data_IF_796092884779
#
_entry.id   IF_796092884779
#
_cell.length_a   1.000
_cell.length_b   1.000
_cell.length_c   1.000
_cell.angle_alpha   90.00
_cell.angle_beta   90.00
_cell.angle_gamma   90.00
#
_symmetry.space_group_name_H-M   'P 1'
#
loop_
_entity.id
_entity.type
_entity.pdbx_description
1 polymer ?
#
# COMPACT_ATOMS: atom_id res chain seq x y z
N UNK A 1 6.63 19.26 17.66
CA UNK A 1 7.39 18.03 17.32
C UNK A 1 7.64 18.10 16.12
N UNK A 2 8.31 18.02 14.77
CA UNK A 2 8.90 18.36 13.62
C UNK A 2 7.80 18.83 12.35
N UNK A 3 6.37 18.10 12.80
CA UNK A 3 5.70 18.07 11.70
C UNK A 3 4.31 18.49 12.93
N UNK A 4 4.54 19.19 14.24
CA UNK A 4 3.57 19.85 15.18
C UNK A 4 2.88 18.82 16.37
N UNK A 5 1.84 18.83 16.22
CA UNK A 5 1.42 17.89 17.59
C UNK A 5 0.94 16.32 17.01
N UNK A 6 1.66 15.56 17.22
CA UNK A 6 1.26 14.11 17.60
C UNK A 6 -0.26 13.74 18.04
N UNK A 7 -1.16 13.00 17.41
CA UNK A 7 -1.24 12.77 15.90
C UNK A 7 -1.21 13.60 14.77
N UNK A 8 -0.38 14.02 14.02
CA UNK A 8 -0.53 15.07 12.49
C UNK A 8 -1.48 14.37 11.68
N UNK A 9 -2.38 15.11 11.22
CA UNK A 9 -3.20 14.34 9.96
C UNK A 9 -2.72 15.26 8.44
N UNK A 10 -1.85 15.70 8.36
CA UNK A 10 -0.51 15.73 7.63
C UNK A 10 0.24 14.80 6.95
N UNK A 11 -0.37 14.87 4.99
CA UNK A 11 0.68 13.45 4.52
C UNK A 11 1.93 14.46 4.04
N UNK A 12 3.18 13.85 4.72
CA UNK A 12 4.40 14.38 3.86
C UNK A 12 4.92 13.34 2.69
N UNK A 13 5.27 13.54 1.80
CA UNK A 13 6.32 12.67 1.35
C UNK A 13 7.46 12.29 1.82
N UNK A 14 8.49 11.40 2.01
CA UNK A 14 9.44 10.99 2.60
C UNK A 14 10.76 12.28 2.37
N UNK A 15 10.82 12.51 1.60
CA UNK A 15 11.95 13.62 1.17
C UNK A 15 11.53 15.00 1.71
N UNK A 16 10.49 14.75 1.72
CA UNK A 16 9.89 15.95 3.02
C UNK A 16 10.16 15.97 4.31
N UNK A 17 10.24 14.37 4.55
CA UNK A 17 10.53 14.39 6.22
C UNK A 17 12.05 14.13 6.50
N UNK A 18 12.67 13.49 5.13
CA UNK A 18 14.37 14.03 5.55
C UNK A 18 14.79 15.42 5.92
N UNK A 19 14.00 15.87 4.92
CA UNK A 19 14.49 17.74 4.67
C UNK A 19 14.05 18.26 6.03
N UNK A 20 13.23 18.30 6.63
CA UNK A 20 12.59 18.62 7.63
C UNK A 20 13.07 18.37 9.27
N UNK A 21 13.56 17.09 8.61
CA UNK A 21 14.90 16.62 10.02
C UNK A 21 16.41 16.80 10.00
N UNK A 22 16.88 17.29 8.61
CA UNK A 22 17.74 18.03 8.09
C UNK A 22 17.97 19.37 8.83
N UNK A 23 16.78 20.01 8.79
CA UNK A 23 16.98 21.39 8.58
C UNK A 23 16.39 21.92 10.23
N UNK A 24 15.91 20.77 10.93
CA UNK A 24 16.32 20.61 12.43
C UNK A 24 17.61 20.79 13.31
N UNK A 25 17.91 19.47 12.45
CA UNK A 25 19.52 19.57 12.96
C UNK A 25 20.54 20.49 12.56
N UNK A 26 19.94 21.24 11.46
CA UNK A 26 20.88 22.45 11.28
C UNK A 26 20.83 23.98 12.42
N UNK A 27 19.31 23.45 12.21
CA UNK A 27 18.77 25.07 13.23
C UNK A 27 19.48 24.75 14.64
N UNK A 28 19.16 24.03 14.93
CA UNK A 28 19.62 23.48 16.68
C UNK A 28 21.31 23.32 17.11
N UNK A 29 21.95 23.29 15.77
CA UNK A 29 23.32 23.32 16.11
C UNK A 29 23.45 21.60 16.21
N UNK A 30 22.51 20.72 16.07
CA UNK A 30 22.91 19.06 16.65
C UNK A 30 23.94 18.16 15.60
N UNK A 31 24.75 18.87 14.76
CA UNK A 31 25.39 18.22 13.65
C UNK A 31 26.85 18.03 14.45
N UNK A 32 27.35 17.05 14.56
CA UNK A 32 28.59 16.25 14.56
C UNK A 32 29.63 15.92 14.06
N UNK A 33 30.72 15.96 14.27
CA UNK A 33 31.84 15.49 13.60
C UNK A 33 31.89 14.14 13.33
N UNK A 34 32.19 13.62 12.16
CA UNK A 34 32.38 12.68 10.87
C UNK A 34 30.64 12.02 11.15
N UNK A 35 29.39 12.74 10.28
CA UNK A 35 28.30 12.46 10.57
C UNK A 35 27.12 12.14 11.60
N UNK A 36 27.54 12.11 12.79
CA UNK A 36 27.17 11.80 14.27
C UNK A 36 26.11 13.37 14.28
N UNK A 37 25.44 13.18 15.20
CA UNK A 37 24.03 14.13 15.32
C UNK A 37 23.79 13.58 17.07
N UNK A 38 24.16 14.65 17.57
CA UNK A 38 23.75 14.94 19.21
C UNK A 38 22.33 14.94 19.27
N UNK A 39 21.43 14.08 20.34
CA UNK A 39 20.15 14.07 20.65
C UNK A 39 19.71 14.99 21.53
N UNK A 40 18.81 16.10 21.13
CA UNK A 40 17.73 16.53 22.36
C UNK A 40 16.78 15.88 22.38
N UNK A 41 16.42 16.42 24.16
CA UNK A 41 15.36 15.59 24.41
C UNK A 41 13.60 15.40 23.52
N UNK A 42 13.74 16.52 22.73
CA UNK A 42 12.63 16.23 21.31
C UNK A 42 13.01 15.00 21.01
N UNK A 43 14.26 14.79 20.07
CA UNK A 43 14.36 14.05 18.99
C UNK A 43 14.62 12.62 19.79
N UNK A 44 15.09 12.72 21.64
CA UNK A 44 15.19 11.60 22.07
C UNK A 44 13.46 10.90 22.01
N UNK A 45 12.84 12.03 22.59
CA UNK A 45 11.17 11.25 22.47
C UNK A 45 10.43 11.06 21.18
N UNK A 46 10.77 12.11 19.89
CA UNK A 46 10.14 11.51 19.25
C UNK A 46 10.60 9.93 18.28
N UNK A 47 12.22 9.75 18.04
CA UNK A 47 12.78 8.86 17.32
C UNK A 47 12.73 7.49 18.55
N UNK A 48 12.57 7.62 19.69
CA UNK A 48 12.87 6.46 20.71
C UNK A 48 11.78 5.98 21.59
N UNK A 49 11.46 4.60 21.22
CA UNK A 49 10.06 4.65 22.46
C UNK A 49 10.99 4.44 24.06
N UNK A 50 10.08 4.41 24.92
CA UNK A 50 10.16 4.61 26.23
C UNK A 50 11.05 2.68 26.64
N UNK A 51 10.80 2.34 25.64
CA UNK A 51 11.54 0.77 26.72
C UNK A 51 13.08 0.86 25.62
N UNK A 52 13.71 1.88 24.44
CA UNK A 52 14.20 1.73 23.74
C UNK A 52 15.97 2.47 24.88
N UNK A 53 16.73 1.85 24.42
CA UNK A 53 18.53 2.83 24.81
C UNK A 53 18.13 4.52 24.28
N UNK A 54 18.01 5.38 24.71
CA UNK A 54 18.81 6.56 24.28
C UNK A 54 19.59 7.51 24.28
N UNK A 55 20.47 6.44 23.16
CA UNK A 55 21.61 7.37 23.26
C UNK A 55 22.21 9.10 23.58
N UNK A 56 23.21 9.35 23.71
CA UNK A 56 23.15 10.75 23.00
C UNK A 56 23.65 11.67 22.03
N UNK A 57 24.61 10.61 21.01
CA UNK A 57 24.82 10.12 19.94
C UNK A 57 24.33 9.37 18.94
N UNK A 58 23.77 9.74 17.58
CA UNK A 58 23.44 8.78 16.56
C UNK A 58 23.79 9.07 15.39
N UNK A 59 24.19 8.14 14.25
CA UNK A 59 23.90 8.58 13.09
C UNK A 59 23.64 8.97 12.29
N UNK A 60 23.49 9.82 11.23
CA UNK A 60 22.27 10.47 10.83
C UNK A 60 21.89 9.19 9.51
N UNK A 61 22.20 8.45 8.99
CA UNK A 61 22.01 7.07 8.50
C UNK A 61 20.51 6.61 9.97
N UNK A 62 21.20 6.22 11.02
CA UNK A 62 20.20 5.55 11.69
C UNK A 62 19.16 6.28 12.39
N UNK A 63 19.30 7.50 12.10
CA UNK A 63 18.55 8.46 12.53
C UNK A 63 17.38 8.73 11.42
N UNK A 64 17.80 8.93 10.33
CA UNK A 64 16.83 8.48 9.21
C UNK A 64 15.99 7.17 9.07
N UNK A 65 16.33 6.35 9.31
CA UNK A 65 15.78 4.76 9.35
C UNK A 65 14.88 4.53 10.68
N UNK A 66 15.65 5.56 11.67
CA UNK A 66 14.21 5.47 12.54
C UNK A 66 13.23 6.37 12.64
N UNK A 67 13.35 7.79 11.89
CA UNK A 67 12.17 8.48 11.01
C UNK A 67 11.00 7.30 10.13
N UNK A 68 11.62 6.57 9.30
CA UNK A 68 10.82 5.86 8.77
C UNK A 68 10.02 5.34 9.26
N UNK A 69 10.58 4.03 10.31
CA UNK A 69 10.15 3.53 11.24
C UNK A 69 9.15 4.13 12.14
N UNK A 70 9.07 5.10 12.77
CA UNK A 70 8.13 6.13 13.32
C UNK A 70 6.74 6.62 12.79
N UNK A 71 7.13 6.88 11.18
CA UNK A 71 6.20 8.07 10.87
C UNK A 71 5.13 6.32 9.95
N UNK A 72 4.13 7.13 9.60
CA UNK A 72 2.90 5.93 9.54
C UNK A 72 3.02 5.98 7.80
N UNK A 73 3.48 4.79 6.87
CA UNK A 73 3.37 5.06 5.36
C UNK A 73 1.74 4.88 5.18
N UNK A 74 1.58 6.12 4.14
CA UNK A 74 0.31 6.07 3.39
C UNK A 74 0.73 5.74 2.05
N UNK A 75 -0.48 5.18 1.29
CA UNK A 75 -0.57 5.24 -0.08
C UNK A 75 -1.46 5.77 -1.12
N UNK A 76 -1.09 6.87 -2.07
CA UNK A 76 -1.74 7.65 -2.39
C UNK A 76 -2.22 6.48 -4.11
N UNK A 77 -3.41 6.57 -4.67
CA UNK A 77 -3.82 6.01 -5.64
C UNK A 77 -4.50 7.25 -6.47
N UNK A 78 -4.41 7.58 -7.68
CA UNK A 78 -4.54 8.15 -8.55
C UNK A 78 -4.80 7.88 -9.84
N UNK A 79 -6.15 8.30 -9.76
CA UNK A 79 -7.32 7.22 -11.31
C UNK A 79 -7.47 8.73 -12.10
N UNK A 80 -6.77 8.64 -13.33
CA UNK A 80 -6.96 9.72 -14.31
C UNK A 80 -6.42 11.45 -13.47
N UNK A 81 -8.00 12.09 -14.06
CA UNK A 81 -8.10 13.23 -13.15
C UNK A 81 -8.51 13.78 -12.12
N UNK A 82 -9.38 12.36 -11.39
CA UNK A 82 -9.25 12.21 -9.87
C UNK A 82 -8.90 12.76 -8.93
N UNK A 83 -9.28 12.93 -7.86
CA UNK A 83 -8.43 13.13 -6.20
C UNK A 83 -7.64 11.86 -5.83
N UNK A 84 -6.32 12.07 -5.20
CA UNK A 84 -6.25 11.35 -5.13
C UNK A 84 -6.60 10.43 -3.68
N UNK A 85 -6.68 8.86 -4.19
CA UNK A 85 -7.32 8.21 -2.76
C UNK A 85 -6.26 7.72 -2.02
N UNK A 86 -6.66 8.27 -0.51
CA UNK A 86 -5.07 7.58 0.49
C UNK A 86 -5.66 6.75 1.19
N UNK A 87 -5.16 6.06 1.28
CA UNK A 87 -4.99 4.68 2.18
C UNK A 87 -4.12 4.45 2.82
N UNK A 88 -4.33 4.21 4.04
CA UNK A 88 -3.16 3.39 5.03
C UNK A 88 -2.69 2.53 4.72
N UNK A 89 -1.22 2.56 4.87
CA UNK A 89 -0.15 0.89 4.76
C UNK A 89 0.50 1.22 3.46
N UNK A 90 1.07 -0.37 2.88
CA UNK A 90 1.57 -0.48 1.59
C UNK A 90 0.49 -0.37 0.29
N UNK A 91 0.91 -0.30 -0.37
CA UNK A 91 -0.03 -0.34 -1.80
C UNK A 91 -1.08 -1.30 -1.99
N UNK A 92 -2.24 -1.38 -1.98
CA UNK A 92 -3.19 -2.54 -1.82
C UNK A 92 -2.61 -3.52 -3.19
N UNK A 93 -3.15 -4.54 -3.29
CA UNK A 93 -2.48 -5.62 -4.06
C UNK A 93 -3.60 -6.19 -4.88
N UNK A 94 -4.54 -6.32 -6.19
CA UNK A 94 -5.13 -6.85 -6.73
C UNK A 94 -4.50 -8.25 -7.12
N UNK A 95 -5.75 -9.29 -5.91
CA UNK A 95 -4.95 -10.77 -6.37
C UNK A 95 -5.93 -11.24 -6.96
N UNK A 96 -5.72 -12.27 -8.17
CA UNK A 96 -5.79 -12.91 -9.13
C UNK A 96 -5.87 -14.51 -8.72
N UNK A 97 -6.60 -14.99 -8.67
CA UNK A 97 -7.09 -16.41 -7.67
C UNK A 97 -7.20 -17.34 -8.93
N UNK A 98 -6.63 -18.31 -9.33
CA UNK A 98 -7.28 -19.54 -10.22
C UNK A 98 -7.54 -20.60 -9.44
N UNK A 99 -8.81 -21.46 -8.85
CA UNK A 99 -8.54 -22.38 -7.98
C UNK A 99 -9.90 -23.41 -8.95
N UNK A 100 -9.50 -24.66 -8.79
CA UNK A 100 -10.26 -25.64 -8.64
C UNK A 100 -12.07 -25.76 -8.23
N UNK A 101 -13.16 -25.69 -8.45
CA UNK A 101 -14.05 -26.65 -7.30
C UNK A 101 -14.49 -28.00 -7.74
N UNK A 102 -14.71 -28.43 -7.40
CA UNK A 102 -15.09 -30.00 -8.51
C UNK A 102 -14.31 -30.43 -9.10
N UNK A 103 -14.43 -30.19 -10.24
CA UNK A 103 -14.40 -30.46 -11.99
C UNK A 103 -14.10 -29.39 -12.73
N UNK A 104 -14.72 -28.16 -12.00
CA UNK A 104 -14.57 -26.79 -12.56
C UNK A 104 -13.53 -25.93 -12.33
N UNK A 105 -12.64 -25.15 -12.93
CA UNK A 105 -12.03 -24.35 -13.21
C UNK A 105 -12.68 -23.05 -13.06
N UNK A 106 -12.18 -21.91 -12.15
CA UNK A 106 -12.66 -20.14 -11.89
C UNK A 106 -11.75 -19.56 -11.64
N UNK A 107 -11.42 -18.61 -12.10
CA UNK A 107 -10.57 -17.57 -11.72
C UNK A 107 -11.81 -16.06 -10.32
N UNK A 108 -11.01 -15.89 -9.72
CA UNK A 108 -11.37 -14.96 -8.50
C UNK A 108 -10.95 -14.10 -8.23
N UNK A 109 -11.13 -12.43 -8.44
CA UNK A 109 -10.51 -11.34 -8.19
C UNK A 109 -10.70 -10.49 -7.41
N UNK A 110 -10.01 -10.07 -6.52
CA UNK A 110 -9.84 -9.30 -5.41
C UNK A 110 -9.81 -7.88 -5.02
N UNK A 111 -9.77 -7.07 -4.15
CA UNK A 111 -9.27 -5.60 -3.80
C UNK A 111 -9.89 -4.76 -4.69
N UNK A 112 -10.41 -5.07 -6.10
CA UNK A 112 -10.53 -3.84 -6.82
C UNK A 112 -10.97 -2.56 -6.65
N UNK A 113 -12.01 -2.46 -5.27
CA UNK A 113 -12.85 -1.59 -4.88
C UNK A 113 -11.32 -0.63 -4.24
N UNK A 114 -9.77 -0.87 -3.98
CA UNK A 114 -8.70 -0.57 -3.38
C UNK A 114 -7.90 0.22 -4.18
N UNK A 115 -8.30 0.20 -5.54
CA UNK A 115 -8.07 0.83 -7.15
C UNK A 115 -9.43 1.43 -7.12
N UNK A 116 -10.41 1.64 -6.88
CA UNK A 116 -11.31 2.31 -7.34
C UNK A 116 -11.88 1.94 -8.21
N UNK A 117 -12.36 0.30 -8.34
CA UNK A 117 -12.96 -0.16 -9.67
C UNK A 117 -14.10 -0.69 -8.70
N UNK A 118 -14.95 -0.38 -9.61
CA UNK A 118 -16.06 -1.20 -9.18
C UNK A 118 -16.17 -2.99 -9.72
N UNK A 119 -16.46 -3.76 -8.81
CA UNK A 119 -16.59 -4.91 -8.86
C UNK A 119 -17.84 -5.55 -9.80
N UNK A 120 -18.76 -4.78 -10.13
CA UNK A 120 -20.06 -5.47 -10.90
C UNK A 120 -19.96 -4.81 -12.23
N UNK A 121 -18.74 -3.71 -12.41
CA UNK A 121 -18.85 -2.92 -13.83
C UNK A 121 -17.60 -4.05 -13.93
N UNK A 122 -16.37 -4.31 -13.84
CA UNK A 122 -15.18 -5.00 -13.95
C UNK A 122 -15.97 -6.73 -13.93
N UNK A 123 -17.29 -7.41 -13.26
CA UNK A 123 -17.89 -8.62 -13.49
C UNK A 123 -18.47 -8.30 -14.88
N UNK A 124 -19.24 -7.72 -15.32
CA UNK A 124 -20.06 -7.61 -16.67
C UNK A 124 -19.06 -7.27 -17.53
N UNK A 125 -18.14 -6.38 -17.87
CA UNK A 125 -17.37 -6.37 -18.49
C UNK A 125 -16.53 -7.78 -18.62
N UNK A 126 -15.80 -8.45 -17.65
CA UNK A 126 -15.44 -9.85 -17.97
C UNK A 126 -16.49 -10.87 -18.53
N UNK A 127 -17.94 -10.68 -18.27
CA UNK A 127 -19.22 -11.77 -18.94
C UNK A 127 -18.67 -11.56 -20.38
N UNK A 128 -18.81 -10.20 -20.92
CA UNK A 128 -18.95 -9.30 -22.44
C UNK A 128 -17.93 -10.05 -23.00
N UNK A 129 -16.90 -10.17 -22.43
CA UNK A 129 -15.32 -10.20 -23.12
C UNK A 129 -15.16 -11.43 -23.00
N UNK A 130 -15.25 -12.60 -22.12
CA UNK A 130 -15.08 -14.03 -21.64
C UNK A 130 -16.37 -14.79 -22.21
N UNK A 131 -17.30 -14.57 -22.86
CA UNK A 131 -18.41 -15.04 -22.56
C UNK A 131 -18.49 -15.75 -21.68
N UNK A 132 -18.48 -15.52 -20.72
CA UNK A 132 -18.26 -16.53 -19.49
C UNK A 132 -18.94 -16.01 -18.47
N UNK A 133 -19.93 -16.85 -17.58
CA UNK A 133 -20.82 -16.65 -16.30
C UNK A 133 -20.20 -15.97 -15.43
N UNK A 134 -20.24 -14.53 -14.81
CA UNK A 134 -19.70 -13.87 -13.58
C UNK A 134 -20.19 -13.63 -12.34
N UNK A 135 -20.02 -13.93 -11.35
CA UNK A 135 -20.66 -13.67 -10.03
C UNK A 135 -19.48 -12.82 -9.11
N UNK A 136 -20.42 -11.66 -8.77
CA UNK A 136 -19.79 -10.64 -7.23
C UNK A 136 -20.35 -11.36 -6.12
N UNK A 137 -19.54 -11.55 -5.60
CA UNK A 137 -20.07 -11.84 -3.49
C UNK A 137 -18.80 -11.44 -2.85
N UNK A 138 -19.54 -10.93 -1.57
CA UNK A 138 -18.70 -10.43 -0.75
C UNK A 138 -17.94 -11.04 0.06
N UNK A 139 -16.82 -11.04 0.31
CA UNK A 139 -15.41 -11.05 0.77
C UNK A 139 -15.98 -11.11 2.60
N UNK A 140 -15.44 -12.25 2.70
CA UNK A 140 -15.77 -12.29 4.38
C UNK A 140 -14.46 -11.86 5.05
N UNK A 141 -14.61 -11.13 5.44
CA UNK A 141 -13.50 -10.21 5.87
C UNK A 141 -13.50 -9.16 7.41
N UNK A 142 -12.76 -9.08 8.33
CA UNK A 142 -12.41 -7.85 9.64
C UNK A 142 -12.21 -6.29 9.34
N UNK A 143 -13.17 -5.84 7.73
CA UNK A 143 -12.88 -4.68 7.49
C UNK A 143 -14.26 -3.99 7.87
N UNK A 144 -14.66 -2.90 7.98
CA UNK A 144 -15.51 -2.18 8.24
C UNK A 144 -16.25 -2.03 7.05
N UNK A 145 -16.06 -2.11 5.97
CA UNK A 145 -16.26 -2.21 4.47
C UNK A 145 -16.79 -3.41 4.05
N UNK A 146 -17.69 -3.63 3.19
CA UNK A 146 -17.79 -5.17 2.66
C UNK A 146 -17.10 -5.07 1.35
N UNK A 147 -15.96 -5.88 1.36
CA UNK A 147 -14.76 -5.76 -0.30
C UNK A 147 -16.26 -7.22 -1.05
N UNK A 148 -15.78 -6.39 -2.05
CA UNK A 148 -16.23 -7.95 -3.18
C UNK A 148 -15.34 -8.78 -3.80
N UNK A 149 -15.45 -9.55 -3.91
CA UNK A 149 -14.76 -10.32 -5.16
C UNK A 149 -15.60 -11.06 -6.37
N UNK A 150 -14.95 -11.03 -7.41
CA UNK A 150 -15.56 -11.15 -8.51
C UNK A 150 -15.26 -12.67 -8.74
N UNK A 151 -15.71 -13.53 -9.22
CA UNK A 151 -15.84 -14.72 -9.39
C UNK A 151 -16.05 -15.11 -11.18
N UNK A 152 -15.28 -15.32 -11.91
CA UNK A 152 -15.57 -15.84 -13.44
C UNK A 152 -15.38 -17.17 -13.87
N UNK A 153 -16.08 -18.19 -14.20
CA UNK A 153 -15.86 -19.29 -14.68
C UNK A 153 -15.23 -19.60 -15.86
N UNK A 154 -14.18 -20.22 -15.58
CA UNK A 154 -12.67 -20.31 -16.17
C UNK A 154 -11.17 -20.34 -16.36
N UNK A 155 -10.75 -19.97 -16.68
CA UNK A 155 -9.16 -20.19 -16.79
C UNK A 155 -8.44 -18.25 -17.34
N UNK A 156 -9.03 -17.40 -16.84
CA UNK A 156 -8.59 -16.36 -17.33
C UNK A 156 -7.55 -15.46 -16.88
N UNK A 157 -6.43 -15.55 -16.20
CA UNK A 157 -5.57 -15.18 -15.34
C UNK A 157 -4.85 -14.12 -15.91
N UNK A 158 -4.55 -15.07 -17.35
CA UNK A 158 -3.74 -14.29 -18.13
C UNK A 158 -4.35 -12.57 -18.95
N UNK A 159 -5.26 -12.81 -19.06
CA UNK A 159 -6.50 -12.18 -19.77
C UNK A 159 -7.01 -10.92 -18.92
N UNK A 160 -7.14 -11.26 -17.63
CA UNK A 160 -7.69 -10.69 -16.63
C UNK A 160 -6.39 -9.12 -16.07
N UNK A 161 -5.33 -9.98 -16.46
CA UNK A 161 -3.97 -9.41 -16.24
C UNK A 161 -3.34 -8.00 -17.13
N UNK A 162 -3.69 -8.94 -18.50
CA UNK A 162 -3.90 -7.74 -19.73
C UNK A 162 -5.12 -6.51 -19.68
N UNK A 163 -6.13 -7.06 -19.59
CA UNK A 163 -6.68 -5.81 -18.70
C UNK A 163 -6.77 -4.48 -17.78
N UNK A 164 -6.35 -5.25 -16.79
CA UNK A 164 -6.16 -4.41 -15.47
C UNK A 164 -4.94 -3.70 -15.99
N UNK A 165 -3.74 -4.26 -16.73
CA UNK A 165 -2.49 -3.28 -17.47
C UNK A 165 -3.40 -2.29 -18.73
N UNK A 166 -4.05 -3.18 -19.42
CA UNK A 166 -4.17 -1.92 -21.16
C UNK A 166 -5.39 -1.23 -20.82
N UNK A 167 -6.38 -1.85 -20.13
CA UNK A 167 -7.64 -0.76 -20.21
C UNK A 167 -7.99 -0.10 -18.73
N UNK A 168 -6.88 -0.81 -17.47
CA UNK A 168 -7.33 0.46 -16.07
C UNK A 168 -6.29 1.13 -16.02
N UNK A 169 -5.13 0.63 -16.64
CA UNK A 169 -3.71 1.81 -16.60
C UNK A 169 -2.95 0.73 -14.88
N UNK A 170 -3.17 -0.31 -14.79
CA UNK A 170 -2.72 -0.94 -13.18
C UNK A 170 -1.87 -1.52 -12.97
N UNK A 171 -0.23 -0.82 -12.22
CA UNK A 171 0.45 -1.85 -13.15
C UNK A 171 0.94 -3.28 -12.36
N UNK A 172 1.72 -4.15 -13.51
CA UNK A 172 1.87 -5.07 -12.89
C UNK A 172 2.49 -5.29 -11.80
N UNK A 173 3.40 -4.91 -11.17
CA UNK A 173 3.98 -5.24 -9.74
C UNK A 173 2.66 -5.04 -8.67
N UNK A 174 1.50 -4.49 -8.80
CA UNK A 174 0.83 -4.62 -7.91
C UNK A 174 -0.85 -5.79 -8.16
N UNK A 175 -0.23 -6.40 -9.17
CA UNK A 175 -1.58 -7.74 -9.52
C UNK A 175 -0.21 -8.97 -9.09
N UNK A 176 -1.12 -9.74 -8.28
CA UNK A 176 -0.83 -11.18 -7.75
C UNK A 176 -1.63 -11.98 -7.84
N UNK A 177 -0.74 -12.82 -8.80
CA UNK A 177 -1.57 -14.09 -9.74
C UNK A 177 -1.22 -15.18 -8.30
N UNK A 178 -2.24 -16.18 -8.00
CA UNK A 178 -1.89 -17.05 -7.28
C UNK A 178 -2.87 -18.80 -7.64
N UNK A 179 -1.82 -19.18 -8.87
CA UNK A 179 -3.05 -20.80 -8.62
C UNK A 179 -2.66 -21.82 -7.89
N UNK A 180 -3.89 -21.85 -6.99
CA UNK A 180 -3.93 -22.89 -6.61
C UNK A 180 -4.77 -24.01 -7.21
N UNK A 181 -4.02 -25.53 -6.58
CA UNK A 181 -4.26 -27.00 -7.98
C UNK A 181 -4.41 -26.97 -9.01
N UNK A 182 -3.39 -26.00 -9.69
CA UNK A 182 -2.87 -26.29 -11.24
C UNK A 182 -1.28 -26.03 -11.04
N UNK A 183 -0.97 -27.71 -10.96
CA UNK A 183 0.55 -28.19 -11.53
C UNK A 183 0.53 -27.88 -12.56
N UNK A 184 2.26 -27.02 -12.69
CA UNK A 184 2.63 -26.42 -13.42
C UNK A 184 3.04 -27.06 -14.75
#
# INVERSE_FOLDING_TARGET
FLFGSAPSKELFAMEDCKKRLHNYIQAHGLRLDKGLVRLDDTLKEAMFTASEERPDEVSMKDLGQRLERNLVMYTAIVSGDEEPVFSKGAPPNIEIIVDKVGQKIRTRVKNLEAFGLDSNVVAQQGQKRFACSTTVKPLPGKSKMTLYEVLIQGRFDKEICDYLKTSMGIPLHLISVVRKDIKS
#
